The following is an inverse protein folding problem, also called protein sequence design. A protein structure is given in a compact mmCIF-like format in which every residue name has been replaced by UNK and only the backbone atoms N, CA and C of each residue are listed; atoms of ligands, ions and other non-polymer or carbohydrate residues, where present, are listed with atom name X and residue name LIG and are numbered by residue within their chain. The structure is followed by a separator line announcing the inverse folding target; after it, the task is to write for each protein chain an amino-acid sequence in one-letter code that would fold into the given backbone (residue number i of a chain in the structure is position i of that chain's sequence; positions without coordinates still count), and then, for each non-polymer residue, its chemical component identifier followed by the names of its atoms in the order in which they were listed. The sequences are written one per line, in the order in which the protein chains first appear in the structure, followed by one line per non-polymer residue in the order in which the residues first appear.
data_IF_735719139499
#
_entry.id   IF_735719139499
#
_cell.length_a   1.000
_cell.length_b   1.000
_cell.length_c   1.000
_cell.angle_alpha   90.00
_cell.angle_beta   90.00
_cell.angle_gamma   90.00
#
_symmetry.space_group_name_H-M   'P 1'
#
loop_
_entity.id
_entity.type
_entity.pdbx_description
1 polymer ?
#
# COMPACT_ATOMS: atom_id res chain seq x y z
N UNK A 1 -0.61 3.08 9.40
CA UNK A 1 0.18 3.67 8.80
C UNK A 1 1.31 3.26 8.46
N UNK A 2 2.09 3.14 9.61
CA UNK A 2 3.40 2.45 9.38
C UNK A 2 3.90 0.80 9.45
N UNK A 3 3.07 -0.03 9.89
CA UNK A 3 2.99 -1.32 9.29
C UNK A 3 3.01 -1.29 7.72
N UNK A 4 1.97 -0.72 7.27
CA UNK A 4 1.75 -1.22 5.87
C UNK A 4 2.94 -0.57 4.83
N UNK A 5 3.27 0.27 5.30
CA UNK A 5 4.80 1.33 4.31
C UNK A 5 5.73 0.19 4.81
N UNK A 6 5.84 -0.18 6.10
CA UNK A 6 7.04 -0.53 5.96
C UNK A 6 7.27 -2.40 5.44
N UNK A 7 6.30 -2.66 4.62
CA UNK A 7 6.29 -3.74 3.77
C UNK A 7 7.47 -3.98 2.46
N UNK A 8 8.32 -4.65 2.92
CA UNK A 8 9.26 -5.28 1.81
C UNK A 8 8.98 -5.26 0.27
N UNK A 9 7.30 -5.98 0.27
CA UNK A 9 6.68 -5.88 -0.82
C UNK A 9 6.31 -4.79 -1.98
N UNK A 10 6.36 -3.67 -0.92
CA UNK A 10 6.32 -2.01 -1.43
C UNK A 10 7.59 -1.48 -1.66
N UNK A 11 8.37 -1.30 -0.50
CA UNK A 11 9.60 -0.79 -0.40
C UNK A 11 10.54 -0.21 -1.67
N UNK A 12 10.52 0.76 -2.04
CA UNK A 12 11.80 1.11 -2.81
C UNK A 12 13.26 1.17 -2.00
N UNK A 13 14.15 0.72 -2.72
CA UNK A 13 15.60 0.91 -2.58
C UNK A 13 16.27 1.31 -4.06
N UNK A 14 17.13 2.20 -3.67
CA UNK A 14 18.33 2.84 -4.17
C UNK A 14 19.20 2.66 -3.46
N UNK A 15 20.48 2.20 -4.31
CA UNK A 15 21.47 2.55 -3.09
C UNK A 15 22.04 1.78 -2.08
N UNK A 16 21.05 0.38 -1.79
CA UNK A 16 20.89 -0.32 -0.58
C UNK A 16 20.55 0.79 0.63
N UNK A 17 20.07 1.82 0.24
CA UNK A 17 19.31 2.35 1.28
C UNK A 17 16.93 2.46 0.70
N UNK A 18 16.75 2.52 2.26
CA UNK A 18 15.22 2.20 1.99
C UNK A 18 14.45 3.62 1.89
N UNK A 19 14.29 4.19 1.10
CA UNK A 19 13.70 5.57 1.33
C UNK A 19 12.07 5.59 2.01
N UNK A 20 11.87 6.56 2.76
CA UNK A 20 10.82 6.60 3.20
C UNK A 20 9.13 7.15 2.51
N UNK A 21 8.52 6.67 2.51
CA UNK A 21 7.52 7.06 1.46
C UNK A 21 7.97 6.92 -0.04
N UNK A 22 8.22 5.75 -0.01
CA UNK A 22 8.67 5.48 -1.55
C UNK A 22 8.09 4.28 -1.96
N UNK A 23 7.34 3.82 -2.59
CA UNK A 23 6.90 2.63 -3.26
C UNK A 23 7.17 2.10 -4.81
N UNK A 24 7.98 1.14 -4.47
CA UNK A 24 8.20 0.64 -5.92
C UNK A 24 7.10 0.40 -6.97
N UNK A 25 6.77 0.57 -8.03
CA UNK A 25 5.43 0.49 -9.38
C UNK A 25 5.48 -1.14 -9.33
N UNK A 26 6.66 -1.80 -9.34
CA UNK A 26 6.33 -3.12 -10.22
C UNK A 26 6.22 -3.86 -8.88
N UNK A 27 7.09 -3.81 -7.33
CA UNK A 27 6.53 -4.15 -6.32
C UNK A 27 5.05 -4.19 -6.13
N UNK A 28 4.58 -2.86 -6.20
CA UNK A 28 2.92 -2.71 -6.24
C UNK A 28 2.44 -3.32 -6.76
N UNK A 29 2.63 -4.08 -8.41
CA UNK A 29 1.25 -4.28 -9.39
C UNK A 29 1.68 -5.65 -8.41
N UNK A 30 2.77 -6.36 -8.72
CA UNK A 30 3.04 -7.77 -8.12
C UNK A 30 2.27 -8.05 -6.95
N UNK A 31 2.09 -6.86 -5.88
CA UNK A 31 1.77 -6.92 -4.54
C UNK A 31 0.33 -6.91 -4.81
N UNK A 32 -0.31 -6.02 -5.89
CA UNK A 32 -1.97 -6.63 -5.86
C UNK A 32 -2.58 -7.44 -6.45
N UNK A 33 -1.17 -8.63 -6.81
CA UNK A 33 -1.77 -9.73 -7.34
C UNK A 33 -1.55 -10.63 -5.53
N UNK A 34 -1.02 -10.68 -4.92
CA UNK A 34 0.00 -11.54 -4.26
C UNK A 34 -0.47 -11.67 -3.16
N UNK A 35 -0.52 -10.46 -2.35
CA UNK A 35 -1.46 -9.73 -1.41
C UNK A 35 -3.06 -10.18 -0.88
N UNK A 36 -3.80 -10.31 -2.18
CA UNK A 36 -5.01 -10.92 -1.85
C UNK A 36 -5.11 -12.59 -1.90
N UNK A 37 -4.21 -12.81 -2.37
CA UNK A 37 -3.82 -14.35 -2.37
C UNK A 37 -3.30 -14.87 -1.50
N UNK A 38 -2.69 -14.25 -0.09
CA UNK A 38 -2.47 -14.46 1.16
C UNK A 38 -2.83 -13.99 2.78
N UNK A 39 -4.01 -13.23 2.43
CA UNK A 39 -4.63 -12.53 3.18
C UNK A 39 -4.53 -12.75 4.85
N UNK A 40 -4.29 -14.03 5.23
CA UNK A 40 -3.95 -15.11 6.31
C UNK A 40 -2.81 -14.46 6.98
N UNK A 41 -1.56 -14.27 6.08
CA UNK A 41 -0.26 -13.92 6.69
C UNK A 41 -0.17 -12.77 6.60
N UNK A 42 -0.81 -11.55 5.93
CA UNK A 42 -0.94 -10.38 6.30
C UNK A 42 -1.57 -9.90 7.50
N UNK A 43 -2.53 -10.97 7.72
CA UNK A 43 -3.92 -10.46 8.77
C UNK A 43 -3.25 -10.04 10.60
N UNK A 44 -2.41 -10.54 10.80
CA UNK A 44 -1.32 -10.34 12.04
C UNK A 44 -0.79 -9.19 11.70
N UNK A 45 -0.38 -8.64 10.71
CA UNK A 45 0.07 -6.93 10.87
C UNK A 45 -0.77 -6.29 10.48
N UNK A 46 -2.18 -6.13 9.14
CA UNK A 46 -2.84 -5.47 9.43
C UNK A 46 -4.24 -5.43 9.65
N UNK A 47 -4.16 -6.59 10.41
CA UNK A 47 -5.88 -6.72 11.16
C UNK A 47 -7.31 -6.50 9.82
N UNK A 48 -7.81 -6.18 10.32
CA UNK A 48 -8.96 -6.07 10.10
C UNK A 48 -8.74 -3.99 9.24
N UNK A 49 -8.63 -4.26 7.97
CA UNK A 49 -8.31 -3.17 7.37
C UNK A 49 -8.52 -3.15 5.74
N UNK A 50 -8.61 -1.77 5.44
CA UNK A 50 -8.79 -1.71 3.94
C UNK A 50 -7.59 -1.08 2.99
N UNK A 51 -6.43 -1.45 2.03
CA UNK A 51 -5.10 -0.86 1.97
C UNK A 51 -5.24 -0.83 0.31
N UNK A 52 -5.62 0.83 -0.05
CA UNK A 52 -5.35 1.05 -1.34
C UNK A 52 -4.50 1.99 -1.51
N UNK A 53 -3.91 1.80 -2.88
CA UNK A 53 -2.76 2.95 -3.12
C UNK A 53 -3.49 3.62 -4.42
N UNK A 54 -3.63 4.76 -4.68
CA UNK A 54 -3.76 5.71 -5.74
C UNK A 54 -2.93 6.52 -6.07
N UNK A 55 -2.62 6.07 -7.54
CA UNK A 55 -1.49 6.62 -8.34
C UNK A 55 -2.44 8.03 -9.16
N UNK A 56 -2.20 9.41 -8.17
CA UNK A 56 -2.87 10.50 -9.22
C UNK A 56 -2.20 11.16 -9.88
N UNK A 57 -0.82 10.98 -10.60
CA UNK A 57 0.28 11.13 -11.75
C UNK A 57 1.10 10.56 -11.87
N UNK A 58 1.54 10.56 -13.13
CA UNK A 58 0.87 10.75 -14.29
C UNK A 58 -0.35 10.65 -15.18
N UNK A 59 -0.88 9.37 -13.92
CA UNK A 59 -2.06 8.53 -14.67
C UNK A 59 -2.61 7.99 -13.37
N UNK A 60 -4.35 8.28 -13.54
CA UNK A 60 -5.34 7.11 -12.89
C UNK A 60 -5.15 5.71 -12.64
N UNK A 61 -4.65 5.69 -11.83
CA UNK A 61 -4.26 4.09 -11.55
C UNK A 61 -4.63 3.50 -9.88
N UNK A 62 -5.25 2.95 -9.29
CA UNK A 62 -6.14 2.14 -8.22
C UNK A 62 -5.48 1.09 -8.30
N UNK A 63 -5.06 0.88 -6.63
CA UNK A 63 -4.40 -0.42 -6.50
C UNK A 63 -4.75 -0.85 -5.03
N UNK A 64 -5.85 -1.87 -5.61
CA UNK A 64 -6.03 -2.73 -4.02
C UNK A 64 -4.97 -3.60 -2.95
N UNK A 65 -4.46 -3.63 -2.46
CA UNK A 65 -3.69 -4.56 -1.82
C UNK A 65 -4.16 -5.32 -1.19
N UNK A 66 -4.65 -5.03 0.15
CA UNK A 66 -5.47 -5.42 0.89
C UNK A 66 -6.77 -5.61 1.32
N UNK A 67 -7.73 -6.26 1.47
CA UNK A 67 -9.35 -6.24 1.60
C UNK A 67 -9.66 -7.01 2.62
N UNK A 68 -9.75 -6.96 4.06
CA UNK A 68 -10.35 -7.26 5.03
C UNK A 68 -11.37 -6.48 5.69
N UNK A 69 -12.57 -5.95 5.15
CA UNK A 69 -13.11 -4.99 5.99
C UNK A 69 -13.76 -5.80 7.62
N UNK A 70 -14.62 -5.06 8.04
CA UNK A 70 -15.37 -5.78 9.25
C UNK A 70 -16.88 -5.64 9.37
N UNK A 71 -18.28 -6.30 8.91
CA UNK A 71 -19.21 -5.94 8.95
C UNK A 71 -19.84 -5.16 9.69
N UNK A 72 -19.49 -5.24 10.87
CA UNK A 72 -19.93 -4.43 12.07
C UNK A 72 -19.17 -3.78 12.93
N UNK A 73 -18.13 -2.72 12.58
CA UNK A 73 -17.29 -1.76 13.38
C UNK A 73 -18.13 -0.94 14.18
N UNK A 74 -17.80 -0.56 15.04
CA UNK A 74 -18.38 0.73 16.61
C UNK A 74 -17.42 2.32 15.62
N UNK A 75 -15.89 1.80 15.06
CA UNK A 75 -15.40 3.03 14.50
C UNK A 75 -14.48 2.80 13.67
N UNK A 76 -14.75 3.36 12.20
CA UNK A 76 -13.56 3.51 10.98
C UNK A 76 -12.53 5.00 11.30
N UNK A 77 -11.45 4.11 10.76
CA UNK A 77 -10.30 5.24 10.66
C UNK A 77 -9.66 5.10 9.47
N UNK A 78 -9.34 6.44 8.76
CA UNK A 78 -8.94 6.50 7.52
C UNK A 78 -7.74 7.21 7.86
N UNK A 79 -6.97 6.92 7.30
CA UNK A 79 -5.52 7.11 7.07
C UNK A 79 -4.86 7.30 5.89
N UNK A 80 -4.57 8.98 5.51
CA UNK A 80 -4.08 8.89 3.93
C UNK A 80 -2.74 9.56 4.28
N UNK A 81 -1.74 9.01 3.19
CA UNK A 81 -0.39 9.52 3.09
C UNK A 81 -0.12 9.55 1.55
N UNK A 82 0.73 10.63 1.36
CA UNK A 82 1.21 11.11 0.04
C UNK A 82 2.37 10.00 -0.12
N UNK A 83 2.68 9.83 -1.34
CA UNK A 83 3.98 8.36 -1.62
C UNK A 83 4.65 8.99 -2.80
N UNK A 84 5.50 8.59 -3.29
CA UNK A 84 6.43 8.94 -4.34
C UNK A 84 6.20 7.42 -5.08
N UNK A 85 6.27 7.34 -5.99
CA UNK A 85 5.75 5.80 -7.08
C UNK A 85 6.78 5.36 -7.76
N UNK A 86 7.65 4.53 -7.61
CA UNK A 86 8.92 4.68 -8.64
C UNK A 86 8.59 3.50 -9.57
N UNK A 87 9.15 3.90 -10.72
CA UNK A 87 9.32 2.86 -11.97
C UNK A 87 10.25 2.74 -12.09
N UNK A 88 11.28 1.49 -11.70
CA UNK A 88 12.95 1.08 -11.75
C UNK A 88 12.99 0.64 -13.30
N UNK A 89 11.86 0.24 -14.04
CA UNK A 89 12.25 0.44 -15.54
C UNK A 89 12.58 1.44 -16.25
N UNK A 90 11.71 2.43 -16.33
CA UNK A 90 11.78 3.92 -16.68
C UNK A 90 12.75 4.96 -16.05
N UNK A 91 12.82 4.09 -14.68
CA UNK A 91 13.48 5.61 -13.87
C UNK A 91 12.37 6.58 -12.89
N UNK A 92 11.23 6.58 -13.85
CA UNK A 92 10.18 7.80 -13.82
C UNK A 92 9.59 7.82 -12.42
N UNK A 93 9.42 9.00 -12.04
CA UNK A 93 8.41 9.23 -10.37
C UNK A 93 7.07 9.25 -11.35
N UNK A 94 6.22 8.77 -10.03
CA UNK A 94 4.85 9.19 -10.36
C UNK A 94 4.15 9.49 -8.80
N UNK A 95 3.51 10.36 -8.88
CA UNK A 95 2.75 10.94 -7.57
C UNK A 95 1.25 10.05 -6.88
N UNK A 96 1.74 9.46 -5.88
CA UNK A 96 0.24 8.79 -5.50
C UNK A 96 -0.18 9.37 -3.69
N UNK A 97 -1.02 8.49 -3.47
CA UNK A 97 -1.30 8.27 -1.89
C UNK A 97 -1.91 7.06 -2.09
N UNK A 98 -1.49 6.92 -0.27
CA UNK A 98 -1.54 5.09 0.19
C UNK A 98 -2.75 5.78 1.11
N UNK A 99 -3.86 5.07 0.85
CA UNK A 99 -5.12 5.51 2.15
C UNK A 99 -5.14 3.55 2.52
N UNK A 100 -5.12 3.86 4.16
CA UNK A 100 -5.44 2.81 5.23
C UNK A 100 -6.86 3.09 5.52
N UNK A 101 -7.96 2.44 5.55
CA UNK A 101 -9.03 2.03 6.40
C UNK A 101 -9.09 0.66 7.62
N UNK A 102 -8.91 1.67 8.84
CA UNK A 102 -8.51 0.44 10.18
C UNK A 102 -10.42 0.50 10.50
N UNK A 103 -10.74 -0.62 10.86
CA UNK A 103 -11.95 -1.12 11.53
C UNK A 103 -11.70 -1.49 12.97
N UNK A 104 -12.46 -1.28 13.88
CA UNK A 104 -12.28 -1.33 15.48
C UNK A 104 -13.67 -1.59 15.85
N UNK A 105 -13.95 -2.76 16.41
CA UNK A 105 -15.59 -3.24 17.14
C UNK A 105 -15.64 -2.50 18.19
#
# INVERSE_FOLDING_TARGET
LKKALALPELQCSRQNIVEDSCIDLLKLQAASIVVPQHQEYYFDSLGFSVVSVQEVYPSTHNYTLYNSPLDKYSSKSVTNAPISLLDPVTGTNAFGVITIDTYAR
#
